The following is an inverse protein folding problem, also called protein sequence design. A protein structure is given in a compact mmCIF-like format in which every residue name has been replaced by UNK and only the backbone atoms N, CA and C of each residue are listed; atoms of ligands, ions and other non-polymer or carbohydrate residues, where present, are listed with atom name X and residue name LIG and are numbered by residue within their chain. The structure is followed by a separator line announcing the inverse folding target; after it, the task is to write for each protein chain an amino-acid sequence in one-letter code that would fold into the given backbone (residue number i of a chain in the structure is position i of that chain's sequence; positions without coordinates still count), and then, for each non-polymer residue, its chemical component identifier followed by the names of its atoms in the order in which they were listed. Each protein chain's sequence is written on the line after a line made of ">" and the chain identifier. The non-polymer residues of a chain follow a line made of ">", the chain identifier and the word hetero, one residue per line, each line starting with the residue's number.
data_IF_102406972771
#
_entry.id   IF_102406972771
#
_cell.length_a   1.000
_cell.length_b   1.000
_cell.length_c   1.000
_cell.angle_alpha   90.00
_cell.angle_beta   90.00
_cell.angle_gamma   90.00
#
_symmetry.space_group_name_H-M   'P 1'
#
loop_
_entity.id
_entity.type
_entity.pdbx_description
1 polymer ?
#
# COMPACT_ATOMS: atom_id res chain seq x y z
N UNK A 1 -25.44 6.55 -6.87
CA UNK A 1 -24.43 5.46 -6.45
C UNK A 1 -24.70 3.81 -6.47
N UNK A 2 -24.02 3.07 -6.87
CA UNK A 2 -23.96 1.64 -6.86
C UNK A 2 -24.28 0.47 -6.13
N UNK A 3 -24.71 1.05 -5.14
CA UNK A 3 -25.59 0.28 -3.69
C UNK A 3 -24.88 -0.72 -3.18
N UNK A 4 -25.54 -1.44 -2.19
CA UNK A 4 -24.54 -1.83 -0.79
C UNK A 4 -24.11 -3.21 -1.96
N UNK A 5 -24.01 -3.80 -3.09
CA UNK A 5 -23.14 -4.52 -3.72
C UNK A 5 -22.02 -4.09 -4.09
N UNK A 6 -21.65 -2.51 -4.42
CA UNK A 6 -20.41 -2.35 -4.99
C UNK A 6 -19.36 -2.17 -3.97
N UNK A 7 -18.47 -2.38 -4.14
CA UNK A 7 -17.56 -2.33 -3.08
C UNK A 7 -15.78 -2.15 -3.94
N UNK A 8 -14.71 -0.68 -3.47
CA UNK A 8 -14.32 -0.61 -4.07
C UNK A 8 -13.11 -1.02 -2.87
N UNK A 9 -12.11 -1.61 -3.80
CA UNK A 9 -10.85 -2.42 -3.18
C UNK A 9 -9.98 -1.55 -3.48
N UNK A 10 -8.73 -0.96 -2.66
CA UNK A 10 -7.84 -0.69 -2.65
C UNK A 10 -6.71 -1.76 -3.11
N UNK A 11 -5.29 -1.44 -3.50
CA UNK A 11 -4.54 -2.15 -3.56
C UNK A 11 -3.09 -1.50 -2.60
N UNK A 12 -2.21 -2.43 -2.16
CA UNK A 12 -1.18 -1.28 -1.68
C UNK A 12 -0.33 -2.72 -1.49
N UNK A 13 1.18 -1.88 -1.63
CA UNK A 13 2.08 -2.67 -1.32
C UNK A 13 3.32 -2.13 -0.36
N UNK A 14 4.17 -3.35 0.29
CA UNK A 14 4.69 -2.77 1.04
C UNK A 14 6.57 -2.87 0.00
N UNK A 15 6.96 -3.74 -0.30
CA UNK A 15 8.15 -3.50 -0.56
C UNK A 15 7.84 -4.38 -2.30
N UNK A 16 8.53 -3.05 -3.49
CA UNK A 16 9.36 -3.88 -4.54
C UNK A 16 10.11 -3.19 -4.86
N UNK A 17 11.32 -3.50 -5.22
CA UNK A 17 12.57 -3.16 -4.95
C UNK A 17 13.01 -2.78 -6.31
N UNK A 18 12.58 -3.79 -7.47
CA UNK A 18 12.28 -3.47 -8.54
C UNK A 18 11.71 -2.54 -9.36
N UNK A 19 10.76 -2.03 -8.78
CA UNK A 19 9.52 -1.16 -9.01
C UNK A 19 10.28 0.57 -7.90
N UNK A 20 11.36 0.82 -7.62
CA UNK A 20 12.16 1.97 -6.94
C UNK A 20 11.01 1.82 -5.22
N UNK A 21 9.95 0.98 -4.64
CA UNK A 21 9.64 1.02 -3.48
C UNK A 21 10.42 0.02 -2.81
N UNK A 22 10.87 1.01 -2.16
CA UNK A 22 11.19 0.64 -0.88
C UNK A 22 11.04 0.04 0.61
N UNK A 23 11.57 -0.09 1.62
CA UNK A 23 10.84 -0.89 3.14
C UNK A 23 10.08 0.70 3.19
N UNK A 24 8.74 0.54 3.98
CA UNK A 24 8.00 1.47 4.08
C UNK A 24 8.47 1.96 5.44
N UNK A 25 8.67 3.44 5.96
CA UNK A 25 8.96 4.19 6.81
C UNK A 25 8.12 3.43 8.02
N UNK A 26 9.22 3.67 9.26
CA UNK A 26 8.64 3.11 10.68
C UNK A 26 7.24 4.67 10.61
N UNK A 27 5.93 3.85 11.14
CA UNK A 27 4.81 4.49 11.75
C UNK A 27 4.35 5.24 10.31
N UNK A 28 4.24 4.56 9.57
CA UNK A 28 3.63 4.60 8.28
C UNK A 28 2.64 3.56 8.13
N UNK A 29 1.47 3.76 7.48
CA UNK A 29 0.38 2.98 7.40
C UNK A 29 0.97 1.20 6.99
N UNK A 30 1.55 1.28 5.61
CA UNK A 30 2.34 0.17 4.87
C UNK A 30 3.25 -0.50 5.94
N UNK A 31 4.02 0.08 6.69
CA UNK A 31 4.66 -0.57 7.79
C UNK A 31 4.08 -1.40 8.73
N UNK A 32 2.80 -0.76 9.43
CA UNK A 32 1.88 -1.31 10.20
C UNK A 32 1.65 -2.68 9.51
N UNK A 33 1.00 -2.28 8.04
CA UNK A 33 0.26 -3.73 7.51
C UNK A 33 1.58 -4.84 7.02
N UNK A 34 2.92 -3.83 7.11
CA UNK A 34 3.72 -5.24 6.60
C UNK A 34 4.18 -6.01 8.01
N UNK A 35 4.06 -5.32 9.00
CA UNK A 35 4.39 -6.01 10.24
C UNK A 35 3.45 -6.91 10.73
N UNK A 36 1.82 -7.03 9.60
CA UNK A 36 1.21 -8.27 10.11
C UNK A 36 1.77 -9.66 9.34
N UNK A 37 3.05 -9.17 8.44
CA UNK A 37 3.64 -11.03 8.67
C UNK A 37 2.74 -11.51 7.63
N UNK A 38 3.50 -12.26 6.60
CA UNK A 38 2.52 -13.17 5.70
C UNK A 38 2.76 -12.67 4.28
N UNK A 39 2.33 -13.09 3.13
CA UNK A 39 2.48 -12.76 1.51
C UNK A 39 1.29 -11.71 1.13
N UNK A 40 0.19 -12.11 2.10
CA UNK A 40 -0.82 -10.51 1.93
C UNK A 40 -1.89 -10.48 3.01
N UNK A 41 -2.16 -9.41 3.17
CA UNK A 41 -3.73 -9.18 3.68
C UNK A 41 -4.49 -8.51 3.46
N UNK A 42 -5.58 -8.65 3.49
CA UNK A 42 -7.39 -8.51 3.32
C UNK A 42 -8.07 -7.80 4.06
N UNK A 43 -7.96 -6.23 4.39
CA UNK A 43 -8.36 -5.54 5.64
C UNK A 43 -9.86 -4.91 5.08
N UNK A 44 -11.06 -5.69 6.00
CA UNK A 44 -12.21 -4.37 5.76
C UNK A 44 -11.97 -3.24 6.36
N UNK A 45 -12.27 -2.05 5.98
CA UNK A 45 -11.83 -0.82 6.30
C UNK A 45 -13.06 -0.06 7.34
N UNK A 46 -14.15 -0.36 7.07
CA UNK A 46 -15.60 -0.19 7.26
C UNK A 46 -15.64 1.28 7.24
N UNK A 47 -15.17 2.10 6.47
CA UNK A 47 -15.05 3.32 6.50
C UNK A 47 -15.06 4.44 7.16
N UNK A 48 -13.55 3.60 7.94
CA UNK A 48 -12.92 4.11 9.33
C UNK A 48 -13.65 4.35 10.48
N UNK A 49 -14.68 3.56 10.53
CA UNK A 49 -15.63 4.09 11.57
C UNK A 49 -15.22 2.75 12.41
N UNK A 50 -14.32 1.79 12.59
CA UNK A 50 -13.99 0.69 13.54
C UNK A 50 -12.45 0.85 13.70
N UNK A 51 -12.08 2.16 13.55
CA UNK A 51 -9.92 1.95 13.81
C UNK A 51 -10.21 3.43 14.29
N UNK A 52 -8.92 3.46 15.30
CA UNK A 52 -9.26 4.83 16.22
C UNK A 52 -8.13 5.47 15.24
N UNK A 53 -9.35 6.78 15.10
CA UNK A 53 -9.09 7.63 14.48
C UNK A 53 -7.67 8.84 14.55
N UNK A 54 -7.34 8.47 16.02
CA UNK A 54 -6.60 9.63 16.13
C UNK A 54 -5.20 8.79 16.17
N UNK A 55 -5.11 8.05 16.11
CA UNK A 55 -3.92 6.28 15.98
C UNK A 55 -3.65 6.72 14.66
N UNK A 56 -4.91 6.56 13.93
CA UNK A 56 -4.23 6.49 12.08
C UNK A 56 -3.89 8.33 11.88
N UNK A 57 -5.11 9.04 12.17
CA UNK A 57 -4.34 10.38 11.62
C UNK A 57 -3.00 10.84 12.25
N UNK A 58 -2.34 9.65 12.90
CA UNK A 58 -0.97 10.48 13.96
C UNK A 58 0.15 9.69 12.52
N UNK A 59 -0.65 8.29 12.16
CA UNK A 59 0.26 7.72 10.96
C UNK A 59 1.06 9.26 9.97
N UNK A 60 2.84 8.31 9.71
CA UNK A 60 3.01 9.30 8.86
C UNK A 60 2.43 8.60 7.60
N UNK A 61 2.81 9.17 6.28
CA UNK A 61 2.78 8.57 4.69
C UNK A 61 4.17 8.35 4.40
N UNK A 62 3.94 7.42 4.00
CA UNK A 62 5.40 6.40 3.21
C UNK A 62 6.02 7.74 2.16
N UNK A 63 7.22 7.96 2.36
CA UNK A 63 7.50 8.16 0.63
C UNK A 63 7.29 7.24 -0.34
N UNK A 64 7.10 7.34 -2.04
CA UNK A 64 6.24 6.57 -2.76
C UNK A 64 7.28 6.28 -3.32
N UNK A 65 7.29 5.96 -5.08
CA UNK A 65 8.29 4.95 -5.59
C UNK A 65 9.12 6.09 -5.98
N UNK A 66 10.29 5.82 -6.16
CA UNK A 66 11.41 6.62 -6.88
C UNK A 66 11.37 6.36 -8.47
N UNK A 67 10.78 5.28 -8.76
CA UNK A 67 10.37 5.17 -10.31
C UNK A 67 9.11 5.38 -10.87
N UNK A 68 8.23 5.33 -10.04
CA UNK A 68 6.74 5.60 -10.12
C UNK A 68 6.57 7.18 -10.11
N UNK A 69 6.22 8.00 -10.20
CA UNK A 69 5.80 9.65 -10.68
C UNK A 69 4.04 9.39 -10.00
N UNK A 70 3.46 8.20 -10.95
CA UNK A 70 1.62 8.13 -10.47
C UNK A 70 1.84 7.51 -9.00
N UNK A 71 3.01 6.91 -8.18
CA UNK A 71 2.69 6.08 -7.26
C UNK A 71 2.07 7.59 -6.14
N UNK A 72 0.85 6.87 -5.64
CA UNK A 72 0.47 7.42 -4.21
C UNK A 72 0.55 6.40 -3.22
N UNK A 73 0.69 6.93 -1.81
CA UNK A 73 1.15 6.13 -0.52
C UNK A 73 -0.15 6.13 -0.11
N UNK A 74 -0.38 5.31 0.77
CA UNK A 74 -1.72 4.83 1.35
C UNK A 74 -1.64 5.89 2.85
N UNK A 75 -2.59 6.69 2.70
CA UNK A 75 -2.65 7.56 4.02
C UNK A 75 -4.09 7.60 4.63
N UNK A 76 -4.27 8.03 6.16
CA UNK A 76 -5.20 7.80 6.82
C UNK A 76 -6.77 7.95 5.97
N UNK A 77 -6.88 8.46 4.86
CA UNK A 77 -8.26 8.94 4.29
C UNK A 77 -8.56 7.23 3.57
N UNK A 78 -7.29 6.77 2.96
CA UNK A 78 -7.31 5.05 2.48
C UNK A 78 -8.34 4.56 3.30
N UNK A 79 -8.76 4.64 4.52
CA UNK A 79 -9.92 3.99 5.16
C UNK A 79 -11.23 4.61 5.29
N UNK A 80 -11.62 5.53 4.75
CA UNK A 80 -12.70 5.84 4.09
C UNK A 80 -13.15 6.06 2.57
N UNK A 81 -11.68 5.93 1.70
CA UNK A 81 -11.98 6.12 0.39
C UNK A 81 -12.16 4.54 -0.39
N UNK A 82 -11.80 3.94 0.47
CA UNK A 82 -11.85 2.01 0.70
C UNK A 82 -12.88 1.46 1.50
N UNK A 83 -13.66 0.49 0.61
CA UNK A 83 -14.46 -0.29 1.71
C UNK A 83 -13.38 -1.31 2.23
N UNK A 84 -12.02 -2.24 1.10
CA UNK A 84 -11.37 -3.16 1.33
C UNK A 84 -10.06 -2.39 0.96
N UNK A 85 -8.94 -3.13 2.25
CA UNK A 85 -7.44 -2.96 1.28
C UNK A 85 -7.38 -4.05 1.78
N UNK A 86 -6.44 -4.70 0.15
CA UNK A 86 -5.91 -5.47 -0.48
C UNK A 86 -4.19 -5.24 -0.06
N UNK A 87 -3.47 -5.72 0.72
CA UNK A 87 -2.12 -5.51 1.07
C UNK A 87 -1.08 -6.28 1.13
N UNK A 88 -0.10 -6.65 -0.18
CA UNK A 88 0.39 -7.20 -0.48
C UNK A 88 2.42 -6.89 0.45
N UNK A 89 2.90 -7.86 1.00
CA UNK A 89 4.16 -6.87 2.00
C UNK A 89 5.27 -6.90 0.75
N UNK A 90 5.58 -7.91 0.04
CA UNK A 90 6.27 -7.63 -1.11
C UNK A 90 6.10 -8.17 -2.20
N UNK A 91 5.99 -7.58 -3.48
CA UNK A 91 6.02 -7.81 -5.17
C UNK A 91 7.29 -7.73 -5.83
N UNK A 92 7.75 -8.82 -7.00
CA UNK A 92 8.59 -8.85 -7.48
C UNK A 92 8.13 -7.89 -9.11
N UNK A 93 8.80 -7.56 -10.03
CA UNK A 93 8.98 -7.00 -11.35
C UNK A 93 7.40 -8.48 -11.89
N UNK A 94 6.63 -7.38 -12.54
CA UNK A 94 5.48 -8.48 -13.31
C UNK A 94 6.38 -9.59 -14.35
N UNK A 95 5.43 -10.83 -14.53
CA UNK A 95 5.68 -11.79 -15.20
C UNK A 95 6.07 -10.75 -16.47
N UNK A 96 6.76 -10.98 -17.68
CA UNK A 96 6.67 -10.48 -18.99
C UNK A 96 6.51 -8.46 -19.07
N UNK A 97 6.76 -8.66 -17.60
CA UNK A 97 7.21 -6.51 -18.05
C UNK A 97 8.12 -6.25 -18.80
N UNK A 98 8.48 -4.83 -19.24
CA UNK A 98 9.62 -4.33 -19.95
C UNK A 98 10.97 -4.92 -19.21
N UNK A 99 12.07 -4.78 -19.54
CA UNK A 99 13.43 -5.00 -19.26
C UNK A 99 13.68 -3.91 -18.03
N UNK A 100 14.17 -4.32 -16.95
CA UNK A 100 14.08 -3.17 -16.43
C UNK A 100 15.69 -2.93 -17.14
N UNK A 101 16.02 -1.62 -16.73
CA UNK A 101 17.29 -0.75 -16.89
C UNK A 101 18.27 -1.83 -16.02
N UNK A 102 19.37 -2.46 -16.63
CA UNK A 102 20.63 -2.99 -15.84
C UNK A 102 21.01 -2.17 -14.94
N UNK A 103 20.89 -2.17 -13.84
CA UNK A 103 21.32 -1.96 -12.56
C UNK A 103 22.68 -2.02 -12.52
N UNK A 104 23.34 -1.19 -13.55
CA UNK A 104 25.16 -1.83 -13.26
C UNK A 104 25.57 -1.00 -11.69
N UNK A 105 25.88 -2.16 -10.99
CA UNK A 105 26.64 -1.32 -9.59
C UNK A 105 28.23 -1.03 -10.11
N UNK A 106 28.30 0.21 -9.68
CA UNK A 106 29.47 0.64 -9.34
C UNK A 106 30.13 0.83 -8.13
#
# INVERSE_FOLDING_TARGET
>A
MLGTQYAIIGTGVGVSKENGIASPEEGSLEARLTALGGAAALLPTYNGKRLPTTEIAALSTRTGSTKNTTYFPLSAESFTDFDYLAFFHETDYARGGWPLPDTQAH
#
